data_IF_942053035671
#
_entry.id   IF_942053035671
#
_cell.length_a   1.000
_cell.length_b   1.000
_cell.length_c   1.000
_cell.angle_alpha   90.00
_cell.angle_beta   90.00
_cell.angle_gamma   90.00
#
_symmetry.space_group_name_H-M   'P 1'
#
loop_
_entity.id
_entity.type
_entity.pdbx_description
1 polymer ?
#
# COMPACT_ATOMS: atom_id res chain seq x y z
N UNK A 1 19.59 -1.23 -3.28
CA UNK A 1 19.93 -2.69 -3.92
C UNK A 1 18.67 -3.07 -4.74
N UNK A 2 19.04 -4.12 -5.72
CA UNK A 2 17.76 -4.72 -6.54
C UNK A 2 17.49 -6.34 -5.46
N UNK A 3 16.28 -6.49 -5.44
CA UNK A 3 15.58 -7.80 -4.42
C UNK A 3 16.33 -8.57 -5.42
N UNK A 4 16.20 -9.66 -4.79
CA UNK A 4 17.20 -11.06 -5.07
C UNK A 4 18.07 -10.96 -6.30
N UNK A 5 18.71 -10.01 -6.54
CA UNK A 5 19.83 -10.45 -7.27
C UNK A 5 21.29 -10.14 -7.02
N UNK A 6 22.47 -10.48 -7.31
CA UNK A 6 23.49 -10.74 -6.65
C UNK A 6 24.19 -11.69 -5.93
N UNK A 7 24.77 -11.08 -4.57
CA UNK A 7 24.74 -11.98 -3.23
C UNK A 7 23.51 -12.85 -2.81
N UNK A 8 22.31 -11.46 -2.86
CA UNK A 8 21.01 -11.93 -2.56
C UNK A 8 20.04 -13.14 -3.58
N UNK A 9 20.74 -13.46 -4.99
CA UNK A 9 20.44 -14.45 -5.81
C UNK A 9 20.13 -15.69 -5.12
N UNK A 10 20.96 -16.46 -4.22
CA UNK A 10 21.41 -17.34 -3.29
C UNK A 10 20.09 -18.33 -2.41
N UNK A 11 19.37 -16.72 -1.75
CA UNK A 11 17.99 -16.87 -1.48
C UNK A 11 16.73 -17.09 -1.84
N UNK A 12 16.54 -17.06 -3.12
CA UNK A 12 15.62 -16.78 -4.03
C UNK A 12 14.87 -18.27 -4.23
N UNK A 13 13.95 -18.71 -4.07
CA UNK A 13 13.74 -20.14 -3.80
C UNK A 13 13.38 -20.94 -5.15
N UNK A 14 13.59 -22.05 -5.36
CA UNK A 14 13.23 -22.36 -6.51
C UNK A 14 11.60 -22.25 -6.85
N UNK A 15 11.71 -22.44 -7.78
CA UNK A 15 9.33 -22.64 -8.10
C UNK A 15 8.79 -23.68 -7.27
N UNK A 16 9.45 -24.84 -7.59
CA UNK A 16 8.81 -26.09 -6.36
C UNK A 16 8.92 -26.20 -4.90
N UNK A 17 9.77 -25.67 -4.19
CA UNK A 17 9.86 -25.24 -2.91
C UNK A 17 9.17 -24.19 -2.62
N UNK A 18 8.99 -23.08 -3.48
CA UNK A 18 7.94 -21.91 -3.28
C UNK A 18 6.88 -22.14 -3.24
N UNK A 19 6.57 -22.98 -4.34
CA UNK A 19 5.25 -23.78 -4.02
C UNK A 19 4.79 -24.96 -3.28
N UNK A 20 5.55 -25.45 -2.98
CA UNK A 20 5.56 -26.10 -1.77
C UNK A 20 4.92 -25.41 -0.56
N UNK A 21 6.31 -24.66 -0.15
CA UNK A 21 5.64 -23.37 0.84
C UNK A 21 4.52 -23.14 1.12
N UNK A 22 4.08 -22.54 -0.42
CA UNK A 22 2.71 -21.89 -0.52
C UNK A 22 1.68 -22.53 0.16
N UNK A 23 1.87 -24.13 -0.53
CA UNK A 23 0.39 -24.75 -0.33
C UNK A 23 0.42 -25.72 0.66
N UNK A 24 1.38 -25.95 1.73
CA UNK A 24 1.59 -26.32 3.13
C UNK A 24 1.62 -25.95 4.20
N UNK A 25 1.79 -24.18 3.79
CA UNK A 25 2.61 -23.65 4.86
C UNK A 25 1.13 -22.14 5.05
N UNK A 26 1.06 -21.53 3.72
CA UNK A 26 0.62 -20.48 3.27
C UNK A 26 -0.59 -20.54 3.48
N UNK A 27 -1.01 -21.27 2.58
CA UNK A 27 -2.35 -21.72 2.50
C UNK A 27 -3.20 -21.98 3.08
N UNK A 28 -2.92 -22.91 4.03
CA UNK A 28 -3.31 -23.77 5.74
C UNK A 28 -3.71 -22.35 7.11
N UNK A 29 -2.69 -21.47 6.70
CA UNK A 29 -2.14 -20.24 7.18
C UNK A 29 -3.22 -19.19 7.70
N UNK A 30 -3.31 -18.55 6.38
CA UNK A 30 -3.10 -17.54 6.07
C UNK A 30 -4.30 -17.14 5.19
N UNK A 31 -5.24 -18.23 4.35
CA UNK A 31 -6.55 -18.15 3.63
C UNK A 31 -7.49 -19.15 4.07
N UNK A 32 -7.16 -20.52 4.90
CA UNK A 32 -8.54 -21.39 5.08
C UNK A 32 -9.95 -20.19 5.77
N UNK A 33 -9.69 -19.34 6.26
CA UNK A 33 -10.83 -18.99 6.48
C UNK A 33 -11.63 -18.51 5.17
N UNK A 34 -11.37 -17.98 4.16
CA UNK A 34 -11.72 -17.29 3.42
C UNK A 34 -11.94 -18.77 1.91
N UNK A 35 -11.21 -20.06 1.95
CA UNK A 35 -11.61 -21.06 1.24
C UNK A 35 -12.71 -21.61 1.43
N UNK A 36 -12.43 -21.86 2.93
CA UNK A 36 -13.41 -23.49 3.64
C UNK A 36 -15.00 -22.73 3.84
N UNK A 37 -15.34 -21.91 2.76
CA UNK A 37 -16.95 -21.64 2.89
C UNK A 37 -18.04 -22.44 2.62
N UNK A 38 -17.34 -23.65 2.23
CA UNK A 38 -18.45 -24.65 1.46
C UNK A 38 -19.34 -24.45 0.81
N UNK A 39 -19.89 -23.30 0.40
CA UNK A 39 -20.77 -22.78 -0.73
C UNK A 39 -20.22 -22.52 -2.07
N UNK A 40 -20.83 -23.11 -2.99
CA UNK A 40 -20.37 -23.02 -4.64
C UNK A 40 -20.51 -22.08 -4.57
N UNK A 41 -19.49 -20.79 -5.63
CA UNK A 41 -19.32 -19.90 -5.95
C UNK A 41 -20.53 -19.71 -6.21
N UNK A 42 -21.50 -18.73 -5.84
CA UNK A 42 -22.58 -17.96 -6.54
C UNK A 42 -22.31 -17.92 -8.04
N UNK A 43 -23.71 -18.71 -8.85
CA UNK A 43 -23.09 -18.48 -10.05
C UNK A 43 -23.64 -17.19 -10.51
N UNK A 44 -23.50 -15.39 -9.56
CA UNK A 44 -23.93 -14.71 -9.91
C UNK A 44 -22.19 -14.14 -9.69
N UNK A 45 -21.68 -14.04 -10.93
CA UNK A 45 -20.19 -13.49 -11.05
C UNK A 45 -20.25 -11.90 -10.76
N UNK A 46 -21.84 -11.53 -10.68
CA UNK A 46 -21.95 -10.09 -10.68
C UNK A 46 -21.82 -9.76 -8.74
N UNK A 47 -21.34 -10.81 -8.02
CA UNK A 47 -21.40 -10.32 -6.51
C UNK A 47 -19.58 -9.86 -6.00
N UNK A 48 -18.54 -10.55 -6.46
CA UNK A 48 -17.29 -10.58 -6.10
C UNK A 48 -16.70 -9.38 -6.52
N UNK A 49 -15.86 -9.31 -5.48
CA UNK A 49 -15.03 -7.93 -5.04
C UNK A 49 -14.10 -7.98 -4.85
N UNK A 50 -12.35 -7.29 -5.46
CA UNK A 50 -11.28 -7.20 -5.39
C UNK A 50 -10.69 -5.56 -4.90
N UNK A 51 -10.74 -5.69 -4.22
CA UNK A 51 -10.05 -4.02 -3.46
C UNK A 51 -8.81 -4.14 -3.27
N UNK A 52 -7.96 -3.51 -4.25
CA UNK A 52 -6.68 -3.19 -4.36
C UNK A 52 -6.19 -1.93 -3.88
N UNK A 53 -6.14 -1.75 -2.21
CA UNK A 53 -5.22 -0.82 -1.56
C UNK A 53 -4.06 -0.11 -1.54
N UNK A 54 -3.65 0.74 -2.69
CA UNK A 54 -2.44 0.98 -3.34
C UNK A 54 -1.49 2.88 -2.92
N UNK A 55 -0.68 1.99 -2.38
CA UNK A 55 -0.09 3.43 -1.84
C UNK A 55 1.72 3.00 -1.27
N UNK A 56 2.31 4.50 -1.59
CA UNK A 56 3.79 4.23 -1.19
C UNK A 56 3.71 3.48 0.65
N UNK A 57 4.85 3.40 0.75
CA UNK A 57 5.39 2.88 2.44
C UNK A 57 5.36 4.56 3.16
N UNK A 58 4.67 4.22 4.19
CA UNK A 58 4.00 5.20 4.99
C UNK A 58 2.91 6.37 4.38
N UNK A 59 2.29 6.10 3.46
CA UNK A 59 0.89 6.66 2.93
C UNK A 59 0.16 6.69 4.13
N UNK A 60 0.18 4.91 4.92
CA UNK A 60 -1.25 4.99 5.78
C UNK A 60 -2.23 4.22 5.87
N UNK A 61 -1.77 3.37 4.63
CA UNK A 61 -2.87 2.07 4.08
C UNK A 61 -3.54 1.38 5.34
N UNK A 62 -2.60 0.95 6.79
CA UNK A 62 -2.79 0.59 7.93
C UNK A 62 -3.55 1.31 8.75
N UNK A 63 -4.57 2.29 8.14
CA UNK A 63 -5.45 3.35 8.64
C UNK A 63 -6.78 3.20 7.97
N UNK A 64 -6.58 2.43 6.22
CA UNK A 64 -7.55 2.53 5.10
C UNK A 64 -7.99 1.13 5.20
N UNK A 65 -7.13 0.48 5.44
CA UNK A 65 -6.99 -1.00 5.20
C UNK A 65 -8.28 -1.26 6.24
N UNK A 66 -8.00 -1.20 7.28
CA UNK A 66 -9.31 -1.69 8.31
C UNK A 66 -10.57 -1.36 8.24
N UNK A 67 -10.71 -0.01 7.54
CA UNK A 67 -12.38 0.35 7.15
C UNK A 67 -12.99 -0.44 5.96
N UNK A 68 -12.25 -0.73 4.74
CA UNK A 68 -12.31 -1.23 3.97
C UNK A 68 -12.49 -3.02 4.22
N UNK A 69 -11.93 -3.58 4.61
CA UNK A 69 -12.33 -4.94 5.63
C UNK A 69 -13.36 -5.01 5.97
N UNK A 70 -13.61 -4.08 7.04
CA UNK A 70 -14.96 -3.90 7.84
C UNK A 70 -16.21 -3.89 6.72
N UNK A 71 -16.42 -2.82 5.46
CA UNK A 71 -17.40 -2.33 4.98
C UNK A 71 -17.40 -4.09 3.44
N UNK A 72 -16.00 -4.34 3.37
CA UNK A 72 -15.80 -5.77 3.00
C UNK A 72 -16.92 -6.85 3.66
N UNK A 73 -16.79 -7.24 4.73
CA UNK A 73 -16.90 -8.13 5.46
C UNK A 73 -18.82 -7.48 6.20
N UNK A 74 -18.92 -6.62 6.17
CA UNK A 74 -20.65 -6.23 6.74
C UNK A 74 -21.44 -6.50 5.48
N UNK A 75 -21.08 -6.14 4.05
CA UNK A 75 -21.73 -6.85 2.36
C UNK A 75 -22.25 -8.16 3.00
N UNK A 76 -21.37 -8.93 3.08
CA UNK A 76 -20.93 -10.36 2.98
C UNK A 76 -20.91 -11.08 4.45
N UNK A 77 -22.09 -11.18 5.54
CA UNK A 77 -21.91 -11.29 6.63
C UNK A 77 -22.09 -12.85 6.83
N UNK A 78 -22.83 -13.91 5.97
CA UNK A 78 -22.69 -15.40 5.82
C UNK A 78 -21.62 -15.63 6.06
N UNK A 79 -20.59 -14.95 5.28
CA UNK A 79 -19.08 -15.44 4.88
C UNK A 79 -17.95 -15.18 6.43
N UNK A 80 -16.98 -16.03 6.29
CA UNK A 80 -15.82 -16.01 7.41
C UNK A 80 -15.03 -14.40 6.85
N UNK A 81 -15.59 -13.75 6.41
CA UNK A 81 -14.94 -12.42 6.03
C UNK A 81 -13.87 -12.50 4.89
N UNK A 82 -13.59 -11.50 3.87
CA UNK A 82 -12.52 -11.39 2.62
C UNK A 82 -11.46 -11.76 3.25
N UNK A 83 -10.50 -12.28 2.00
CA UNK A 83 -8.85 -12.45 2.28
C UNK A 83 -8.74 -11.15 2.11
N UNK A 84 -7.77 -11.03 3.61
CA UNK A 84 -7.03 -10.18 3.26
C UNK A 84 -4.95 -10.10 3.41
N UNK A 85 -4.71 -9.85 2.21
CA UNK A 85 -3.47 -10.64 1.48
C UNK A 85 -2.39 -8.86 1.31
N UNK A 86 -1.42 -9.61 1.93
CA UNK A 86 -0.14 -8.35 2.48
C UNK A 86 1.44 -8.94 1.98
N UNK A 87 2.03 -8.99 0.83
CA UNK A 87 3.03 -9.57 0.74
C UNK A 87 4.38 -9.21 1.44
N UNK A 88 4.36 -8.77 2.78
CA UNK A 88 5.30 -8.19 3.59
C UNK A 88 4.98 -9.36 4.39
N UNK A 89 3.89 -9.98 4.90
CA UNK A 89 3.41 -10.94 5.86
C UNK A 89 3.97 -12.21 5.61
N UNK A 90 4.66 -12.86 4.23
CA UNK A 90 4.20 -13.52 3.39
C UNK A 90 6.11 -14.26 3.82
N UNK A 91 6.98 -13.10 3.73
CA UNK A 91 8.41 -13.06 3.87
C UNK A 91 8.52 -13.99 5.58
N UNK A 92 7.85 -14.25 6.45
CA UNK A 92 8.38 -15.22 7.29
C UNK A 92 8.08 -16.48 7.26
N UNK A 93 7.26 -16.79 6.10
CA UNK A 93 7.41 -18.34 5.85
C UNK A 93 8.96 -18.69 4.95
N UNK A 94 9.40 -17.50 4.56
CA UNK A 94 11.24 -17.92 4.00
C UNK A 94 11.54 -18.61 5.00
N UNK A 95 12.67 -19.81 3.95
CA UNK A 95 13.30 -20.39 5.36
C UNK A 95 14.65 -19.59 5.91
N UNK A 96 15.00 -18.25 4.89
CA UNK A 96 15.93 -18.17 5.53
C UNK A 96 15.91 -16.91 6.56
N UNK A 97 14.52 -16.33 6.91
CA UNK A 97 14.44 -14.98 7.33
C UNK A 97 14.20 -14.76 8.63
N UNK A 98 13.97 -16.03 9.38
CA UNK A 98 14.73 -15.86 11.08
C UNK A 98 16.05 -15.79 10.46
N UNK A 99 16.70 -16.19 10.46
CA UNK A 99 18.33 -16.49 9.98
C UNK A 99 18.78 -14.89 10.15
N UNK A 100 18.60 -14.49 8.68
CA UNK A 100 18.54 -13.23 8.45
C UNK A 100 18.12 -12.11 9.22
N UNK A 101 16.78 -12.30 9.73
CA UNK A 101 16.61 -11.41 11.05
C UNK A 101 17.29 -11.35 12.10
N UNK A 102 18.08 -12.62 12.35
CA UNK A 102 19.19 -12.14 13.42
C UNK A 102 20.42 -12.22 13.16
N UNK A 103 20.63 -12.42 11.88
CA UNK A 103 22.52 -12.14 11.55
C UNK A 103 22.91 -10.84 10.61
N UNK A 104 21.65 -10.68 9.99
CA UNK A 104 22.10 -9.41 8.55
C UNK A 104 20.35 -8.78 8.80
N UNK A 105 19.32 -8.36 9.81
CA UNK A 105 17.97 -7.95 9.53
C UNK A 105 17.79 -7.06 8.51
N UNK A 106 18.88 -5.91 7.90
CA UNK A 106 19.11 -5.15 6.79
C UNK A 106 18.58 -5.74 5.39
N UNK A 107 19.42 -7.23 5.65
CA UNK A 107 19.27 -7.85 4.32
C UNK A 107 17.62 -8.85 4.08
N UNK A 108 17.23 -9.17 5.18
CA UNK A 108 15.93 -9.88 5.57
C UNK A 108 14.54 -9.55 4.49
N UNK A 109 14.70 -8.34 4.20
CA UNK A 109 13.39 -8.02 3.18
C UNK A 109 14.03 -7.43 1.76
N UNK A 110 15.03 -7.46 1.69
CA UNK A 110 15.49 -7.67 -0.23
C UNK A 110 15.84 -8.99 -0.50
N UNK A 111 16.04 -9.78 0.55
CA UNK A 111 16.62 -11.26 0.21
C UNK A 111 15.10 -11.79 -0.25
N UNK A 112 14.31 -12.18 0.98
CA UNK A 112 13.05 -12.99 0.95
C UNK A 112 11.69 -11.83 -0.09
N UNK A 113 12.08 -10.93 -0.61
CA UNK A 113 10.94 -10.24 -1.25
C UNK A 113 10.37 -10.85 -2.40
N UNK A 114 11.46 -11.28 -3.20
CA UNK A 114 11.01 -11.39 -4.32
C UNK A 114 10.16 -13.45 -3.98
N UNK A 115 10.06 -13.77 -3.24
CA UNK A 115 9.21 -15.22 -3.26
C UNK A 115 8.09 -14.56 -2.10
N UNK A 116 7.97 -13.79 -1.70
CA UNK A 116 7.04 -12.94 -0.89
C UNK A 116 6.09 -12.43 -2.13
N UNK A 117 6.45 -11.88 -3.18
CA UNK A 117 5.95 -11.70 -3.76
C UNK A 117 5.19 -12.46 -5.28
N UNK A 118 5.70 -13.23 -5.41
CA UNK A 118 5.48 -14.61 -5.66
C UNK A 118 4.11 -15.28 -4.94
N UNK A 119 4.17 -15.35 -3.64
CA UNK A 119 3.59 -15.68 -3.00
C UNK A 119 1.90 -15.18 -2.67
N UNK A 120 2.30 -13.63 -2.57
CA UNK A 120 1.26 -12.53 -2.97
C UNK A 120 0.52 -13.38 -4.40
N UNK A 121 0.91 -13.05 -5.41
CA UNK A 121 0.46 -13.37 -6.75
C UNK A 121 -0.30 -14.93 -6.90
N UNK A 122 0.17 -15.96 -6.34
CA UNK A 122 -0.33 -17.31 -5.68
C UNK A 122 -1.68 -17.39 -4.99
N UNK A 123 -1.50 -16.17 -3.90
CA UNK A 123 -2.59 -16.35 -2.90
C UNK A 123 -4.14 -15.40 -3.79
N UNK A 124 -3.44 -14.40 -4.41
CA UNK A 124 -4.84 -13.61 -5.43
C UNK A 124 -5.22 -14.37 -6.41
N UNK A 125 -4.21 -15.44 -6.93
CA UNK A 125 -5.04 -16.44 -7.47
C UNK A 125 -5.78 -17.76 -7.33
N UNK A 126 -5.36 -17.92 -5.95
CA UNK A 126 -5.91 -19.07 -4.88
C UNK A 126 -7.55 -18.28 -4.65
N UNK A 127 -7.57 -17.34 -4.49
CA UNK A 127 -8.76 -16.69 -3.67
C UNK A 127 -9.61 -16.58 -4.68
N UNK A 128 -8.93 -15.87 -5.95
CA UNK A 128 -9.68 -15.59 -7.28
C UNK A 128 -10.35 -16.75 -7.64
N UNK A 129 -9.82 -18.08 -7.76
CA UNK A 129 -10.14 -19.06 -8.17
C UNK A 129 -11.43 -19.56 -6.64
N UNK A 130 -11.16 -19.52 -6.11
CA UNK A 130 -12.23 -19.66 -4.72
C UNK A 130 -13.43 -18.85 -5.16
N UNK A 131 -13.46 -17.70 -5.39
CA UNK A 131 -14.45 -16.42 -5.45
C UNK A 131 -14.82 -15.94 -4.55
N UNK A 132 -14.03 -15.82 -3.68
CA UNK A 132 -13.44 -15.08 -2.33
C UNK A 132 -13.65 -13.75 -2.65
N UNK A 133 -14.12 -12.30 -1.43
CA UNK A 133 -14.00 -11.31 -1.80
C UNK A 133 -12.22 -11.35 -1.12
N UNK A 134 -11.75 -10.13 -1.76
CA UNK A 134 -10.11 -9.60 -1.55
C UNK A 134 -9.81 -7.97 -1.13
N UNK A 135 -9.23 -8.14 -0.11
CA UNK A 135 -8.56 -6.76 0.52
C UNK A 135 -7.18 -7.15 -0.20
N UNK A 136 -6.43 -6.56 -1.06
CA UNK A 136 -4.83 -6.57 -1.43
C UNK A 136 -4.55 -5.08 -0.68
N UNK A 137 -3.03 -5.12 -0.07
CA UNK A 137 -2.50 -3.93 0.00
C UNK A 137 -1.15 -4.26 -0.77
N UNK A 138 -0.68 -2.86 -1.60
CA UNK A 138 0.46 -2.71 -2.51
C UNK A 138 1.13 -1.63 -1.93
N UNK A 139 2.57 -1.98 -1.83
CA UNK A 139 3.24 -0.78 -1.85
C UNK A 139 4.00 0.13 -3.22
N UNK A 140 3.45 -0.88 -3.89
CA UNK A 140 3.99 -0.59 -5.73
C UNK A 140 5.17 -0.13 -6.00
N UNK A 141 6.26 -0.84 -4.58
CA UNK A 141 7.87 -0.96 -5.50
C UNK A 141 7.85 -1.69 -6.72
N UNK A 142 7.34 -2.96 -7.16
CA UNK A 142 7.73 -3.19 -8.25
C UNK A 142 5.97 -3.14 -9.24
N UNK A 143 5.91 -1.85 -10.00
CA UNK A 143 4.68 -1.93 -10.61
C UNK A 143 3.78 -3.03 -11.50
N UNK A 144 4.52 -3.76 -12.04
CA UNK A 144 4.40 -4.92 -12.85
C UNK A 144 3.64 -6.17 -12.00
N UNK A 145 4.32 -5.92 -10.89
CA UNK A 145 3.10 -6.77 -9.45
C UNK A 145 2.11 -6.21 -9.74
N UNK A 146 1.95 -5.04 -9.20
CA UNK A 146 0.36 -4.62 -9.34
C UNK A 146 -0.71 -4.75 -10.54
N UNK A 147 0.25 -4.32 -11.75
CA UNK A 147 -0.49 -4.90 -12.58
C UNK A 147 -0.76 -6.33 -12.98
N UNK A 148 -0.37 -6.81 -12.68
CA UNK A 148 -0.81 -8.62 -12.73
C UNK A 148 -1.64 -8.81 -11.37
N UNK A 149 -1.37 -7.90 -10.26
CA UNK A 149 -2.47 -8.62 -9.42
C UNK A 149 -3.90 -8.15 -10.13
N UNK A 150 -3.81 -7.19 -10.62
CA UNK A 150 -4.91 -6.54 -11.17
C UNK A 150 -6.02 -7.42 -11.78
N UNK A 151 -4.60 -7.86 -13.45
CA UNK A 151 -5.11 -9.07 -14.15
C UNK A 151 -5.44 -10.07 -13.46
N UNK A 152 -5.26 -10.78 -12.71
CA UNK A 152 -5.46 -11.38 -12.28
C UNK A 152 -7.49 -12.10 -11.41
N UNK A 153 -7.54 -10.32 -10.80
CA UNK A 153 -8.95 -10.37 -10.79
C UNK A 153 -10.12 -10.06 -11.80
N UNK A 154 -9.72 -9.19 -13.14
CA UNK A 154 -10.13 -9.04 -14.14
C UNK A 154 -10.54 -10.38 -14.60
N UNK A 155 -9.45 -11.02 -15.19
CA UNK A 155 -9.90 -12.36 -15.67
C UNK A 155 -10.40 -13.42 -15.36
N UNK A 156 -10.62 -13.68 -13.88
CA UNK A 156 -11.84 -14.10 -12.60
C UNK A 156 -12.98 -13.42 -12.80
N UNK A 157 -13.09 -12.69 -13.39
CA UNK A 157 -14.65 -11.50 -13.64
C UNK A 157 -14.88 -10.88 -12.43
N UNK A 158 -13.93 -10.47 -11.69
CA UNK A 158 -14.27 -10.15 -10.17
C UNK A 158 -14.12 -8.12 -10.29
N UNK A 159 -15.66 -7.79 -9.89
CA UNK A 159 -15.57 -5.96 -9.91
C UNK A 159 -14.27 -5.84 -9.10
N UNK A 160 -13.23 -4.85 -9.92
CA UNK A 160 -11.97 -4.35 -9.61
C UNK A 160 -12.15 -3.38 -8.85
N UNK A 161 -11.62 -2.77 -8.05
CA UNK A 161 -11.87 -1.58 -7.38
C UNK A 161 -10.51 -1.45 -6.47
N UNK A 162 -9.67 -0.29 -7.10
CA UNK A 162 -8.65 0.62 -6.90
C UNK A 162 -8.34 1.35 -5.59
N UNK A 163 -7.80 1.42 -4.44
CA UNK A 163 -7.70 2.85 -4.09
C UNK A 163 -6.29 3.21 -4.23
N UNK A 164 -5.89 3.98 -4.46
CA UNK A 164 -4.72 5.11 -4.44
C UNK A 164 -4.67 5.91 -3.32
N UNK A 165 -3.53 5.55 -2.11
CA UNK A 165 -3.52 6.70 -1.26
C UNK A 165 -2.31 7.91 -2.22
N UNK A 166 -2.91 8.99 -2.39
CA UNK A 166 -1.98 10.50 -2.69
C UNK A 166 -1.42 10.92 -1.50
N UNK A 167 -0.59 10.97 -1.08
CA UNK A 167 0.01 11.06 0.04
C UNK A 167 1.43 12.36 -0.15
N UNK A 168 1.80 13.51 0.19
CA UNK A 168 3.07 13.99 0.06
C UNK A 168 3.97 13.05 0.19
N UNK A 169 5.43 13.85 -0.26
CA UNK A 169 6.86 13.07 0.07
C UNK A 169 6.70 12.97 1.65
N UNK A 170 7.22 14.51 2.02
CA UNK A 170 7.04 14.75 3.18
C UNK A 170 6.96 14.32 4.36
N UNK A 171 5.65 13.87 4.44
CA UNK A 171 4.49 13.51 4.78
C UNK A 171 4.34 11.95 5.24
N UNK A 172 4.67 11.62 3.73
CA UNK A 172 4.87 9.84 3.96
C UNK A 172 6.55 9.32 4.60
N UNK A 173 7.66 9.77 4.09
CA UNK A 173 8.67 10.33 4.94
C UNK A 173 9.01 10.41 6.33
N UNK A 174 7.76 11.19 6.79
CA UNK A 174 8.16 11.93 8.38
C UNK A 174 6.97 10.39 8.83
N UNK A 175 5.92 9.93 8.19
CA UNK A 175 5.13 8.91 8.94
C UNK A 175 6.16 7.61 9.17
N UNK A 176 6.95 7.45 7.95
CA UNK A 176 7.80 6.03 8.55
C UNK A 176 8.70 6.20 9.64
N UNK A 177 9.25 8.05 9.99
CA UNK A 177 10.07 8.11 11.03
C UNK A 177 9.30 7.72 12.31
N UNK A 178 8.18 8.47 12.30
CA UNK A 178 7.63 8.39 13.20
C UNK A 178 6.84 7.09 14.11
N UNK A 179 6.24 6.27 13.16
CA UNK A 179 5.73 5.05 13.18
C UNK A 179 7.07 4.03 13.73
N UNK A 180 8.32 4.02 13.48
CA UNK A 180 9.35 3.46 13.83
C UNK A 180 10.19 3.82 15.28
N UNK A 181 10.64 5.11 15.30
CA UNK A 181 10.93 5.74 16.70
C UNK A 181 9.66 5.88 17.44
N UNK A 182 8.87 5.72 17.87
CA UNK A 182 7.80 6.19 18.78
C UNK A 182 7.26 4.56 18.55
N UNK A 183 7.74 3.38 18.13
CA UNK A 183 7.13 2.02 18.33
C UNK A 183 5.52 1.93 18.44
N UNK A 184 5.10 2.60 17.37
CA UNK A 184 3.85 2.55 16.71
C UNK A 184 3.40 1.10 16.49
N UNK A 185 1.68 0.86 16.43
CA UNK A 185 1.77 -0.93 16.28
C UNK A 185 1.54 -0.52 15.08
N UNK A 186 1.41 0.58 13.93
CA UNK A 186 1.46 0.40 12.44
C UNK A 186 3.00 0.14 11.77
N UNK A 187 4.24 0.37 12.78
CA UNK A 187 5.49 0.00 12.85
C UNK A 187 5.66 -1.66 12.64
N UNK A 188 4.55 -1.89 12.91
CA UNK A 188 4.69 -3.99 12.84
C UNK A 188 3.20 -4.49 11.72
N UNK A 189 3.87 -4.94 10.38
CA UNK A 189 3.02 -5.46 9.83
C UNK A 189 2.71 -6.78 10.25
N UNK A 190 1.18 -6.97 10.77
CA UNK A 190 1.32 -8.37 11.44
C UNK A 190 1.94 -9.08 12.35
N UNK A 191 2.51 -7.87 13.12
CA UNK A 191 3.28 -9.23 14.29
C UNK A 191 4.74 -9.15 14.07
N UNK A 192 4.97 -8.64 12.51
CA UNK A 192 6.31 -8.62 12.09
C UNK A 192 7.31 -7.71 12.93
N UNK A 193 8.57 -7.98 12.89
CA UNK A 193 9.64 -7.20 14.28
C UNK A 193 9.63 -5.50 13.62
N UNK A 194 9.84 -4.84 14.64
CA UNK A 194 9.81 -3.32 14.31
C UNK A 194 11.07 -3.09 13.53
N UNK A 195 10.42 -2.39 12.09
CA UNK A 195 11.79 -2.33 10.91
C UNK A 195 11.59 -0.76 10.46
N UNK A 196 12.82 -0.50 10.38
CA UNK A 196 12.52 1.64 9.57
C UNK A 196 12.81 1.00 7.98
N UNK A 197 11.81 1.49 7.74
CA UNK A 197 11.67 1.86 5.67
C UNK A 197 12.86 2.76 5.33
N UNK A 198 13.79 1.50 4.49
CA UNK A 198 15.13 2.53 4.54
C UNK A 198 14.65 3.52 3.01
N UNK A 199 15.00 4.82 2.84
CA UNK A 199 14.66 6.06 2.06
C UNK A 199 14.79 5.29 0.49
N UNK A 200 15.33 4.35 0.40
CA UNK A 200 15.53 4.14 -1.42
C UNK A 200 14.58 2.81 -2.11
N UNK A 201 13.58 2.73 -0.54
CA UNK A 201 12.77 1.40 -0.84
C UNK A 201 11.30 2.62 -0.45
N UNK A 202 11.75 3.78 0.13
CA UNK A 202 10.50 4.44 0.05
C UNK A 202 10.36 5.30 -1.20
N UNK A 203 11.57 5.77 -1.93
CA UNK A 203 11.71 6.37 -3.17
C UNK A 203 10.62 5.56 -4.08
N UNK A 204 11.32 4.33 -4.44
CA UNK A 204 10.94 2.99 -5.27
C UNK A 204 9.65 3.36 -5.21
N UNK A 205 8.90 3.05 -4.08
CA UNK A 205 7.60 2.82 -4.02
C UNK A 205 6.69 4.31 -4.34
N UNK A 206 7.49 5.65 -4.21
CA UNK A 206 6.57 6.67 -4.03
C UNK A 206 6.74 6.76 -5.86
N UNK A 207 7.67 6.50 -6.69
CA UNK A 207 7.93 6.40 -8.00
C UNK A 207 6.87 5.08 -8.76
N UNK A 208 6.97 4.56 -8.01
CA UNK A 208 6.08 2.92 -8.56
C UNK A 208 4.67 3.23 -8.71
N UNK A 209 4.42 4.11 -7.48
CA UNK A 209 2.56 4.43 -7.77
C UNK A 209 1.94 5.05 -8.67
N UNK A 210 3.14 6.34 -9.09
CA UNK A 210 2.62 6.96 -10.15
C UNK A 210 2.24 6.38 -11.81
N UNK A 211 3.50 5.27 -11.44
CA UNK A 211 3.53 4.24 -12.82
C UNK A 211 2.22 3.15 -12.81
N UNK A 212 1.89 3.29 -11.38
CA UNK A 212 0.43 2.55 -11.76
C UNK A 212 -0.15 3.03 -11.43
N UNK A 213 -0.76 4.58 -11.35
CA UNK A 213 -1.47 5.41 -12.11
C UNK A 213 -1.72 5.52 -13.45
N UNK A 214 -0.41 5.83 -13.94
CA UNK A 214 -0.44 6.03 -14.99
C UNK A 214 -1.20 4.95 -16.07
N UNK A 215 -0.55 3.75 -15.49
CA UNK A 215 -0.88 2.29 -16.32
C UNK A 215 -2.53 2.45 -16.15
N UNK A 216 -3.27 2.88 -14.93
CA UNK A 216 -4.79 3.03 -14.65
C UNK A 216 -5.46 3.43 -15.69
N UNK A 217 -4.25 4.97 -15.77
CA UNK A 217 -5.17 5.46 -17.06
C UNK A 217 -5.20 5.19 -18.57
N UNK A 218 -4.16 4.37 -19.39
CA UNK A 218 -3.86 3.57 -20.22
C UNK A 218 -4.24 1.91 -20.41
N UNK A 219 -3.40 1.28 -20.44
CA UNK A 219 -3.42 -0.21 -20.37
C UNK A 219 -4.64 -0.94 -19.27
N UNK A 220 -4.47 -0.23 -18.23
CA UNK A 220 -5.29 -0.92 -17.04
C UNK A 220 -6.33 -0.24 -17.13
N UNK A 221 -7.10 0.62 -17.81
CA UNK A 221 -7.96 1.83 -17.56
C UNK A 221 -9.52 0.30 -17.33
N UNK A 222 -9.13 -0.71 -18.71
CA UNK A 222 -10.46 -1.70 -18.73
C UNK A 222 -10.72 -2.66 -17.56
N UNK A 223 -9.21 -3.17 -16.52
CA UNK A 223 -9.13 -3.85 -15.80
C UNK A 223 -9.42 -3.49 -14.86
N UNK A 224 -9.72 -1.90 -14.03
CA UNK A 224 -9.92 -1.90 -13.05
C UNK A 224 -11.77 -1.10 -12.81
N UNK A 225 -12.80 -1.90 -12.38
CA UNK A 225 -14.00 -1.21 -12.62
C UNK A 225 -14.26 0.44 -11.81
N UNK A 226 -13.50 0.60 -10.62
CA UNK A 226 -13.55 1.76 -9.79
C UNK A 226 -12.16 1.43 -9.42
N UNK A 227 -12.20 3.55 -10.03
CA UNK A 227 -10.21 3.95 -8.86
C UNK A 227 -10.64 4.93 -8.64
N UNK A 228 -10.30 5.23 -7.30
CA UNK A 228 -10.33 6.03 -6.14
C UNK A 228 -8.98 6.58 -5.67
N UNK A 229 -8.46 8.31 -5.63
CA UNK A 229 -7.23 8.95 -5.33
C UNK A 229 -7.71 9.69 -4.62
N UNK A 230 -7.32 9.03 -3.05
CA UNK A 230 -7.43 9.13 -1.76
C UNK A 230 -6.13 10.08 -1.24
N UNK A 231 -7.03 11.05 -0.29
CA UNK A 231 -6.01 11.97 0.49
C UNK A 231 -6.00 10.85 2.10
N UNK A 232 -4.86 10.99 2.76
CA UNK A 232 -4.66 10.68 4.05
C UNK A 232 -6.62 10.96 4.78
N UNK A 233 -6.61 9.83 5.55
CA UNK A 233 -8.28 10.41 6.54
C UNK A 233 -9.74 9.58 5.12
N UNK A 234 -8.88 8.98 4.06
CA UNK A 234 -10.33 8.89 2.85
C UNK A 234 -10.66 10.01 2.32
N UNK A 235 -10.47 10.94 2.36
CA UNK A 235 -11.25 12.06 1.64
C UNK A 235 -10.66 11.65 -0.25
N UNK A 236 -11.90 11.99 -1.03
CA UNK A 236 -11.71 11.60 -2.14
C UNK A 236 -11.59 12.67 -3.10
N UNK A 237 -9.79 12.67 -3.87
CA UNK A 237 -9.76 13.78 -4.29
C UNK A 237 -9.50 13.24 -6.20
N UNK A 238 -10.15 11.97 -6.20
CA UNK A 238 -10.41 11.55 -7.45
C UNK A 238 -11.52 10.33 -7.61
N UNK A 239 -12.24 10.54 -8.26
CA UNK A 239 -12.99 9.22 -8.97
C UNK A 239 -13.20 8.73 -10.24
N UNK A 240 -13.33 7.47 -10.69
CA UNK A 240 -14.03 7.01 -12.07
C UNK A 240 -14.06 5.57 -11.56
N UNK A 241 -15.37 5.34 -12.39
CA UNK A 241 -16.40 4.51 -12.63
C UNK A 241 -16.08 3.95 -13.63
N UNK A 242 -16.68 2.76 -14.10
CA UNK A 242 -16.63 2.26 -15.34
C UNK A 242 -17.41 2.57 -16.43
N UNK A 243 -17.28 2.96 -17.67
CA UNK A 243 -18.46 3.35 -17.78
C UNK A 243 -18.33 4.99 -18.38
N UNK A 244 -18.00 6.22 -17.29
CA UNK A 244 -17.40 7.15 -16.86
C UNK A 244 -16.59 7.44 -17.31
N UNK A 245 -16.23 8.77 -17.92
CA UNK A 245 -14.82 9.65 -18.86
C UNK A 245 -13.87 10.04 -17.18
N UNK A 246 -14.93 9.86 -15.99
CA UNK A 246 -14.01 10.30 -15.30
C UNK A 246 -13.70 11.65 -15.14
N UNK A 247 -13.24 12.17 -13.66
CA UNK A 247 -13.05 13.66 -14.14
C UNK A 247 -12.10 13.83 -14.69
N UNK A 248 -11.67 15.02 -15.85
CA UNK A 248 -10.92 15.20 -16.65
C UNK A 248 -9.56 15.25 -16.77
N UNK A 249 -9.01 15.20 -15.86
CA UNK A 249 -7.67 14.97 -15.62
C UNK A 249 -6.84 13.27 -15.46
N UNK A 250 -8.12 12.70 -15.28
CA UNK A 250 -7.24 11.21 -14.85
C UNK A 250 -6.23 10.93 -13.40
N UNK A 251 -6.21 9.44 -13.27
CA UNK A 251 -5.59 9.23 -12.17
C UNK A 251 -4.47 9.41 -11.40
N UNK A 252 -3.25 9.74 -12.80
CA UNK A 252 -1.86 9.98 -12.51
C UNK A 252 -1.64 11.49 -12.09
N UNK A 253 -2.78 12.55 -12.59
CA UNK A 253 -2.68 14.12 -12.15
C UNK A 253 -3.29 14.31 -11.08
N UNK A 254 -4.18 13.66 -10.81
CA UNK A 254 -4.81 13.77 -9.56
C UNK A 254 -4.05 13.09 -8.61
N UNK A 255 -2.98 12.35 -8.74
CA UNK A 255 -2.30 11.98 -7.90
C UNK A 255 -0.91 12.62 -7.82
N UNK A 256 -0.32 13.23 -8.77
CA UNK A 256 0.42 14.31 -8.78
C UNK A 256 -0.22 15.82 -7.95
N UNK A 257 -1.38 16.12 -8.54
CA UNK A 257 -2.12 17.55 -7.85
C UNK A 257 -2.02 16.86 -6.18
N UNK A 258 -2.07 15.98 -5.64
CA UNK A 258 -2.45 15.55 -4.30
C UNK A 258 -1.00 15.60 -3.58
N UNK A 259 -0.47 15.05 -4.24
CA UNK A 259 1.06 14.99 -3.86
C UNK A 259 1.86 16.51 -3.62
N UNK A 260 2.12 17.45 -4.76
CA UNK A 260 2.33 18.67 -4.48
C UNK A 260 1.08 20.02 -3.86
N UNK A 261 0.22 19.49 -3.03
CA UNK A 261 -0.89 20.63 -3.01
C UNK A 261 -0.46 21.36 -1.52
N UNK A 262 -1.01 22.31 -1.49
CA UNK A 262 -0.46 22.94 0.39
C UNK A 262 -0.90 22.08 0.76
N UNK A 263 -0.16 21.80 1.85
CA UNK A 263 -0.81 20.92 3.53
C UNK A 263 -1.86 22.09 4.23
N UNK A 264 -3.07 21.24 4.61
CA UNK A 264 -4.25 21.78 5.46
C UNK A 264 -3.55 22.39 7.02
N UNK A 265 -3.95 23.35 7.66
CA UNK A 265 -3.61 23.51 8.85
C UNK A 265 -3.50 22.32 10.03
N UNK A 266 -4.26 21.60 10.15
CA UNK A 266 -3.88 20.05 11.05
C UNK A 266 -2.85 19.75 10.12
N UNK A 267 -2.93 19.50 8.95
CA UNK A 267 -1.42 18.57 8.54
C UNK A 267 0.19 19.61 8.80
N UNK A 268 -0.11 20.81 8.29
CA UNK A 268 1.10 21.61 8.65
C UNK A 268 1.47 21.45 10.55
N UNK A 269 0.49 21.50 11.39
CA UNK A 269 0.40 21.72 12.76
C UNK A 269 1.00 20.12 13.18
N UNK A 270 0.59 18.84 12.96
CA UNK A 270 0.85 17.80 13.15
C UNK A 270 2.35 17.48 12.38
N UNK A 271 3.12 17.75 11.25
CA UNK A 271 4.26 17.62 10.48
C UNK A 271 5.19 18.34 11.60
N UNK A 272 4.94 19.67 11.98
CA UNK A 272 5.93 20.59 13.20
C UNK A 272 5.75 19.71 14.19
N UNK A 273 4.85 19.25 14.93
CA UNK A 273 4.82 18.33 16.18
C UNK A 273 5.85 17.47 16.08
N UNK A 274 5.36 16.37 15.00
CA UNK A 274 6.62 14.93 14.53
C UNK A 274 7.83 15.25 14.11
N UNK A 275 8.09 16.37 13.39
CA UNK A 275 9.17 16.88 13.25
C UNK A 275 10.14 17.13 14.64
N UNK A 276 9.82 18.08 15.27
CA UNK A 276 9.87 18.38 16.70
C UNK A 276 10.27 17.33 17.79
N UNK A 277 9.44 16.30 17.67
CA UNK A 277 9.55 15.30 18.32
C UNK A 277 10.38 14.36 17.66
N UNK A 278 11.04 14.33 16.55
CA UNK A 278 12.24 13.29 16.14
C UNK A 278 13.50 14.13 16.53
N UNK A 279 13.57 15.26 16.40
CA UNK A 279 14.84 16.53 16.91
C UNK A 279 15.33 16.34 17.99
N UNK A 280 14.12 16.16 19.31
CA UNK A 280 14.50 16.16 20.60
C UNK A 280 15.01 14.47 20.76
N UNK A 281 14.46 13.47 20.04
CA UNK A 281 14.45 11.86 19.95
C UNK A 281 15.98 11.95 19.30
N UNK A 282 16.77 12.87 18.76
CA UNK A 282 17.81 13.07 17.77
C UNK A 282 18.76 13.38 19.04
N UNK A 283 18.65 14.28 19.72
CA UNK A 283 19.24 15.18 20.95
C UNK A 283 19.92 14.34 21.89
N UNK A 284 18.69 13.17 22.15
CA UNK A 284 18.77 12.21 22.95
C UNK A 284 19.29 10.49 22.81
N UNK A 285 20.01 10.80 21.20
CA UNK A 285 20.79 9.68 20.40
C UNK A 285 22.03 9.95 21.42
N UNK A 286 22.65 9.02 22.32
CA UNK A 286 24.22 8.98 22.87
C UNK A 286 25.27 8.89 21.92
N UNK A 287 26.52 9.23 22.31
CA UNK A 287 27.79 8.78 21.13
C UNK A 287 27.91 7.33 20.56
N UNK A 288 27.60 6.32 21.16
CA UNK A 288 27.45 5.02 20.70
C UNK A 288 26.38 4.78 19.51
N UNK A 289 25.66 5.55 19.51
CA UNK A 289 24.69 5.69 18.44
C UNK A 289 24.84 6.53 17.14
N UNK A 290 25.70 7.19 17.21
CA UNK A 290 26.04 8.73 16.36
C UNK A 290 25.72 8.35 14.87
N UNK A 291 26.53 7.31 14.43
CA UNK A 291 25.66 6.75 12.95
C UNK A 291 24.27 6.94 12.72
N UNK A 292 22.85 6.29 13.72
CA UNK A 292 21.79 6.54 13.15
C UNK A 292 21.33 7.91 13.61
N UNK A 293 22.31 8.98 14.65
CA UNK A 293 21.69 9.81 15.04
C UNK A 293 22.17 10.56 13.03
N UNK A 294 22.82 10.88 12.87
CA UNK A 294 23.47 11.64 11.61
C UNK A 294 22.34 10.94 10.50
N UNK A 295 22.25 9.66 10.18
CA UNK A 295 20.90 9.39 9.60
C UNK A 295 20.12 10.23 9.78
N UNK A 296 19.26 10.36 11.22
CA UNK A 296 18.00 10.56 11.28
C UNK A 296 18.29 12.34 11.23
N UNK A 297 18.83 12.76 11.26
CA UNK A 297 19.65 14.45 10.87
C UNK A 297 19.48 15.10 9.63
N UNK A 298 20.05 14.20 9.09
CA UNK A 298 19.99 14.42 7.32
C UNK A 298 18.49 14.04 6.94
N UNK A 299 17.71 12.95 7.27
CA UNK A 299 16.42 12.73 6.65
C UNK A 299 15.52 14.19 7.43
N UNK A 300 15.54 14.23 8.59
CA UNK A 300 14.69 15.44 9.04
C UNK A 300 15.16 16.26 8.06
N UNK A 301 16.25 17.17 7.75
CA UNK A 301 16.90 18.32 7.40
C UNK A 301 15.95 17.97 5.79
N UNK A 302 15.98 17.26 5.08
CA UNK A 302 15.38 16.87 3.59
C UNK A 302 14.09 16.66 3.94
N UNK A 303 13.10 16.26 5.03
CA UNK A 303 11.93 16.42 5.09
C UNK A 303 11.45 17.95 5.42
N UNK A 304 12.24 18.79 6.17
CA UNK A 304 11.71 19.93 6.18
C UNK A 304 11.94 21.03 5.10
N UNK A 305 13.28 20.22 4.27
CA UNK A 305 12.58 21.59 2.71
C UNK A 305 11.73 20.84 1.80
N UNK A 306 11.10 19.58 2.07
CA UNK A 306 10.15 18.66 1.23
C UNK A 306 8.69 19.71 1.85
N UNK A 307 8.32 20.02 2.99
CA UNK A 307 7.64 20.66 3.77
C UNK A 307 7.40 22.09 3.71
N UNK A 308 8.86 22.82 3.64
CA UNK A 308 8.80 24.70 2.79
C UNK A 308 8.25 24.83 1.50
N UNK A 309 8.55 23.27 0.88
CA UNK A 309 8.06 23.33 -0.62
C UNK A 309 6.60 22.96 -0.82
N UNK A 310 6.28 22.70 0.34
CA UNK A 310 4.33 22.52 0.24
C UNK A 310 3.72 23.91 0.83
N UNK A 311 4.54 24.92 1.08
CA UNK A 311 4.19 25.95 1.55
C UNK A 311 3.69 27.21 0.68
N UNK A 312 2.46 27.52 0.68
CA UNK A 312 2.35 28.63 -0.37
C UNK A 312 3.07 29.72 0.00
N UNK A 313 3.43 30.23 0.86
CA UNK A 313 3.56 31.33 1.26
C UNK A 313 5.50 31.37 0.98
N UNK A 314 5.98 30.19 0.90
CA UNK A 314 7.42 29.77 0.68
C UNK A 314 7.67 29.62 -0.99
N UNK A 315 6.48 29.42 -1.77
CA UNK A 315 6.11 29.36 -3.40
C UNK A 315 5.60 30.48 -4.27
N UNK A 316 6.57 32.01 -3.63
CA UNK A 316 5.57 33.13 -4.16
C UNK A 316 5.92 33.41 -5.47
N UNK A 317 6.35 32.35 -6.36
CA UNK A 317 5.66 32.56 -8.04
C UNK A 317 4.44 32.60 -8.09
N UNK A 318 3.84 33.19 -8.34
CA UNK A 318 2.13 33.50 -8.86
C UNK A 318 1.96 32.05 -10.15
N UNK A 319 2.18 31.24 -10.03
CA UNK A 319 1.08 30.27 -10.66
C UNK A 319 -0.29 29.85 -10.35
N UNK A 320 -1.07 29.97 -11.48
CA UNK A 320 -2.41 29.75 -11.36
C UNK A 320 -2.74 28.20 -10.22
N UNK A 321 -3.14 29.08 -8.81
CA UNK A 321 -3.80 27.92 -7.99
C UNK A 321 -4.77 26.75 -8.66
N UNK A 322 -3.90 25.85 -8.49
CA UNK A 322 -4.62 24.88 -8.82
C UNK A 322 -6.07 24.41 -8.07
N UNK A 323 -7.25 23.87 -9.42
CA UNK A 323 -8.24 24.08 -8.58
C UNK A 323 -8.70 22.94 -8.12
N UNK A 324 -8.22 22.51 -6.61
CA UNK A 324 -8.96 21.74 -5.90
C UNK A 324 -10.39 21.03 -5.68
N UNK A 325 -10.58 19.77 -6.06
CA UNK A 325 -11.96 19.70 -5.75
C UNK A 325 -12.12 19.73 -4.30
N UNK A 326 -13.35 19.77 -4.39
CA UNK A 326 -14.43 19.44 -3.01
C UNK A 326 -14.00 17.78 -2.94
N UNK A 327 -13.68 17.71 -1.28
CA UNK A 327 -13.12 16.64 -1.15
C UNK A 327 -14.52 16.16 -0.33
N UNK A 328 -15.03 15.06 -0.79
CA UNK A 328 -16.07 13.93 -0.10
C UNK A 328 -15.26 12.68 0.98
N UNK A 329 -15.52 12.63 1.96
CA UNK A 329 -15.36 11.47 2.61
C UNK A 329 -15.92 10.02 1.80
N UNK A 330 -15.05 9.33 1.72
CA UNK A 330 -14.90 7.63 0.65
C UNK A 330 -16.21 7.32 1.31
N UNK A 331 -17.37 7.12 1.03
CA UNK A 331 -18.07 5.80 1.19
C UNK A 331 -17.83 4.36 1.01
N UNK A 332 -16.77 3.63 1.92
CA UNK A 332 -16.10 2.69 1.98
C UNK A 332 -17.29 1.50 1.66
N UNK A 333 -18.54 1.53 1.89
CA UNK A 333 -19.61 0.55 1.96
C UNK A 333 -20.29 0.61 0.37
N UNK A 334 -20.40 1.66 -0.05
CA UNK A 334 -20.87 2.24 -1.62
C UNK A 334 -19.26 2.18 -2.74
N UNK A 335 -18.59 1.91 -1.97
CA UNK A 335 -17.02 1.57 -2.97
C UNK A 335 -16.70 0.21 -3.02
N UNK A 336 -17.42 -0.34 -2.15
CA UNK A 336 -17.45 -2.37 -2.58
C UNK A 336 -18.58 -2.47 -2.51
N UNK A 337 -19.41 -2.01 -3.71
CA UNK A 337 -20.71 -2.82 -4.49
C UNK A 337 -20.09 -3.32 -5.56
N UNK A 338 -20.31 -4.72 -5.71
CA UNK A 338 -20.49 -4.88 -7.26
C UNK A 338 -21.02 -4.06 -8.53
N UNK A 339 -20.40 -4.43 -9.60
CA UNK A 339 -21.69 -3.74 -10.64
C UNK A 339 -23.42 -4.64 -10.19
N UNK A 340 -24.11 -3.93 -10.32
CA UNK A 340 -25.69 -4.35 -10.04
C UNK A 340 -26.59 -3.76 -9.10
N UNK A 341 -25.89 -3.27 -8.18
CA UNK A 341 -26.50 -3.16 -6.46
C UNK A 341 -27.01 -1.51 -7.05
N UNK A 342 -27.78 -1.16 -7.97
CA UNK A 342 -28.49 0.06 -7.87
C UNK A 342 -29.90 -0.35 -7.23
N UNK A 343 -30.46 -0.68 -6.02
CA UNK A 343 -31.11 -0.59 -5.73
C UNK A 343 -31.84 0.75 -4.77
#
# INVERSE_FOLDING_TARGET
MADGKGALAKYVLTDAESETIFAEQIMPAELSHALDSGESPGSDSSSKVAVLLVGQTGAGKTRTAPLLHQAMTARNPSHRGPAHLIADTYKTYHPAYTDLMRQSPALASPATGPDARRWLAMACSRVAAAGADCLVESACRHPADFQDLVRIFQAAEYAVHVALLAVPEALSRLGILVRFHRVLPEARSRGLPLRLTPRPVHDATYAGLLIAATWLDREGRAAADRVVVLRRGDWVAYKRDAGDHGDDHGVASALLLERRRPLGEQEKARAIEDVKTLEELSLGLGQDREKEKQALEMELRDIKQLLLGLDPDSNATQADTPDFPELLPLNHARFIISRGING
#
